data_IF_749098795489
#
_entry.id   IF_749098795489
#
_cell.length_a   1.000
_cell.length_b   1.000
_cell.length_c   1.000
_cell.angle_alpha   90.00
_cell.angle_beta   90.00
_cell.angle_gamma   90.00
#
_symmetry.space_group_name_H-M   'P 1'
#
loop_
_entity.id
_entity.type
_entity.pdbx_description
1 polymer ?
#
# COMPACT_ATOMS: atom_id res chain seq x y z
N UNK A 1 -33.81 -18.85 11.09
CA UNK A 1 -32.99 -17.75 10.59
C UNK A 1 -31.03 -18.01 10.78
N UNK A 2 -30.95 -18.69 9.47
CA UNK A 2 -29.43 -18.70 8.86
C UNK A 2 -28.61 -17.92 9.21
N UNK A 3 -27.63 -18.06 10.26
CA UNK A 3 -26.74 -17.73 10.91
C UNK A 3 -25.46 -17.57 8.92
N UNK A 4 -25.97 -16.32 8.78
CA UNK A 4 -24.65 -15.87 7.73
C UNK A 4 -23.17 -16.33 8.04
N UNK A 5 -22.65 -17.23 8.07
CA UNK A 5 -21.45 -17.68 8.21
C UNK A 5 -20.27 -16.81 7.88
N UNK A 6 -19.56 -16.23 8.36
CA UNK A 6 -19.14 -14.77 7.90
C UNK A 6 -18.21 -15.68 6.68
N UNK A 7 -18.09 -14.50 5.26
CA UNK A 7 -17.34 -14.82 4.33
C UNK A 7 -15.99 -15.26 4.61
N UNK A 8 -15.40 -15.73 4.18
CA UNK A 8 -14.22 -15.87 4.18
C UNK A 8 -13.50 -14.38 4.03
N UNK A 9 -12.40 -13.79 5.12
CA UNK A 9 -12.05 -12.89 4.89
C UNK A 9 -10.79 -12.72 3.44
N UNK A 10 -10.97 -11.95 2.64
CA UNK A 10 -9.36 -11.87 1.54
C UNK A 10 -8.24 -12.51 2.10
N UNK A 11 -7.94 -13.61 1.53
CA UNK A 11 -7.07 -13.80 1.89
C UNK A 11 -5.09 -12.65 1.28
N UNK A 12 -4.33 -12.39 1.96
CA UNK A 12 -3.29 -12.00 1.92
C UNK A 12 -2.34 -12.37 1.63
N UNK A 13 -1.21 -12.40 0.33
CA UNK A 13 -0.57 -13.23 -0.11
C UNK A 13 0.32 -12.53 -0.98
N UNK A 14 2.08 -12.41 -1.15
CA UNK A 14 2.71 -12.22 -1.96
C UNK A 14 1.74 -12.24 -3.36
N UNK A 15 2.54 -11.20 -4.07
CA UNK A 15 2.16 -10.86 -5.96
C UNK A 15 2.67 -11.97 -6.65
N UNK A 16 2.23 -12.70 -7.44
CA UNK A 16 2.86 -13.72 -8.44
C UNK A 16 2.55 -12.38 -9.76
N UNK A 17 3.74 -12.86 -11.03
CA UNK A 17 4.00 -12.35 -12.30
C UNK A 17 2.43 -12.60 -12.85
N UNK A 18 1.48 -13.16 -13.05
CA UNK A 18 0.24 -13.74 -13.12
C UNK A 18 -0.66 -13.02 -12.68
N UNK A 19 -1.13 -12.30 -11.59
CA UNK A 19 -1.79 -11.23 -11.04
C UNK A 19 -1.40 -9.83 -11.43
N UNK A 20 -0.04 -9.11 -12.01
CA UNK A 20 0.16 -7.89 -12.93
C UNK A 20 -0.95 -7.39 -13.66
N UNK A 21 -1.57 -8.24 -14.37
CA UNK A 21 -3.07 -8.06 -15.19
C UNK A 21 -4.06 -7.42 -14.54
N UNK A 22 -4.24 -7.99 -13.52
CA UNK A 22 -5.45 -7.73 -12.45
C UNK A 22 -5.00 -6.45 -11.45
N UNK A 23 -3.56 -6.21 -11.35
CA UNK A 23 -3.09 -5.49 -10.38
C UNK A 23 -3.49 -3.76 -11.18
N UNK A 24 -2.95 -4.48 -12.67
CA UNK A 24 -3.02 -2.97 -13.49
C UNK A 24 -4.28 -2.48 -13.71
N UNK A 25 -5.47 -3.24 -13.65
CA UNK A 25 -6.62 -3.16 -13.84
C UNK A 25 -7.32 -2.23 -12.91
N UNK A 26 -7.01 -2.93 -11.58
CA UNK A 26 -7.39 -2.48 -10.42
C UNK A 26 -7.06 -0.96 -10.15
N UNK A 27 -5.47 -0.87 -9.96
CA UNK A 27 -5.07 0.63 -10.11
C UNK A 27 -5.51 1.86 -11.51
N UNK A 28 -5.87 1.07 -12.46
CA UNK A 28 -6.16 1.74 -13.41
C UNK A 28 -7.34 2.39 -12.97
N UNK A 29 -8.39 1.54 -12.43
CA UNK A 29 -9.86 2.22 -12.06
C UNK A 29 -9.45 3.89 -10.71
N UNK A 30 -8.50 3.46 -10.20
CA UNK A 30 -8.19 5.36 -9.48
C UNK A 30 -7.14 5.95 -10.01
N UNK A 31 -6.30 5.45 -11.47
CA UNK A 31 -5.56 6.20 -11.83
C UNK A 31 -6.42 7.37 -13.00
N UNK A 32 -7.18 6.49 -13.42
CA UNK A 32 -8.40 7.75 -14.19
C UNK A 32 -9.21 8.78 -13.48
N UNK A 33 -9.23 8.63 -11.96
CA UNK A 33 -9.74 9.71 -11.29
C UNK A 33 -9.08 10.70 -10.66
N UNK A 34 -7.27 10.19 -10.84
CA UNK A 34 -6.38 11.03 -10.67
C UNK A 34 -5.71 10.75 -8.92
N UNK A 35 -5.82 9.47 -8.76
CA UNK A 35 -6.21 9.38 -7.03
C UNK A 35 -4.45 8.85 -6.94
N UNK A 36 -4.53 7.97 -8.05
CA UNK A 36 -2.71 6.92 -8.36
C UNK A 36 -2.07 7.13 -9.33
N UNK A 37 -0.85 7.29 -9.40
CA UNK A 37 0.27 7.27 -10.84
C UNK A 37 -0.17 6.01 -11.91
N UNK A 38 -0.86 6.12 -12.82
CA UNK A 38 -0.66 4.79 -13.81
C UNK A 38 0.75 4.30 -13.76
N UNK A 39 0.41 3.09 -13.80
CA UNK A 39 1.64 1.34 -13.87
C UNK A 39 1.37 0.92 -14.89
N UNK A 40 2.42 0.65 -15.86
CA UNK A 40 1.87 -0.56 -17.10
C UNK A 40 2.08 -1.50 -16.76
N UNK A 41 1.52 -2.67 -16.92
CA UNK A 41 1.76 -4.08 -16.43
C UNK A 41 3.16 -4.35 -16.19
N UNK A 42 4.25 -4.29 -17.38
CA UNK A 42 5.66 -4.57 -17.58
C UNK A 42 6.05 -3.88 -16.60
N UNK A 43 5.82 -2.86 -15.86
CA UNK A 43 6.48 -2.38 -14.66
C UNK A 43 6.04 -3.11 -13.34
N UNK A 44 4.56 -3.18 -13.41
CA UNK A 44 4.28 -4.20 -12.36
C UNK A 44 5.41 -5.35 -12.08
N UNK A 45 5.16 -5.99 -13.23
CA UNK A 45 5.55 -7.26 -13.71
C UNK A 45 7.00 -7.48 -13.14
N UNK A 46 8.08 -6.41 -13.24
CA UNK A 46 9.64 -6.23 -12.61
C UNK A 46 9.80 -6.06 -11.56
N UNK A 47 8.67 -5.45 -10.73
CA UNK A 47 8.54 -5.05 -9.41
C UNK A 47 7.45 -6.07 -8.47
N UNK A 48 7.39 -6.92 -9.34
CA UNK A 48 6.42 -7.95 -8.38
C UNK A 48 6.69 -8.50 -7.07
N UNK A 49 7.61 -8.42 -6.72
CA UNK A 49 8.36 -8.93 -5.17
C UNK A 49 8.19 -7.83 -4.16
N UNK A 50 8.01 -6.68 -4.73
CA UNK A 50 7.57 -5.86 -3.79
C UNK A 50 5.88 -5.62 -3.32
N UNK A 51 4.92 -6.11 -4.42
CA UNK A 51 3.63 -6.29 -4.16
C UNK A 51 2.84 -7.28 -3.59
N UNK A 52 1.98 -7.53 -2.45
CA UNK A 52 1.10 -8.09 -1.73
C UNK A 52 -0.27 -7.55 -2.34
N UNK A 53 -0.94 -8.82 -3.04
CA UNK A 53 -2.43 -8.79 -2.90
C UNK A 53 -3.23 -9.53 -1.64
N UNK A 54 -4.72 -8.80 -1.68
CA UNK A 54 -5.74 -9.70 -1.28
C UNK A 54 -6.55 -10.48 -2.27
N UNK A 55 -6.96 -11.85 -1.95
CA UNK A 55 -7.35 -13.16 -3.00
C UNK A 55 -8.92 -12.77 -2.33
N UNK A 56 -9.52 -12.78 -3.46
CA UNK A 56 -11.13 -13.15 -2.97
C UNK A 56 -11.75 -14.34 -3.79
N UNK A 57 -12.30 -15.26 -3.74
CA UNK A 57 -12.24 -16.08 -4.76
C UNK A 57 -11.40 -16.67 -6.16
N UNK A 58 -10.62 -16.67 -5.76
CA UNK A 58 -9.50 -16.62 -7.24
C UNK A 58 -8.95 -15.38 -7.34
N UNK A 59 -9.14 -14.17 -7.24
CA UNK A 59 -9.69 -13.31 -7.88
C UNK A 59 -8.96 -11.87 -7.10
N UNK A 60 -7.95 -10.96 -7.74
CA UNK A 60 -7.18 -9.92 -6.73
C UNK A 60 -8.41 -8.83 -6.51
N UNK A 61 -8.88 -8.89 -5.19
CA UNK A 61 -9.47 -7.55 -4.50
C UNK A 61 -8.88 -6.39 -4.17
N UNK A 62 -7.64 -6.42 -3.95
CA UNK A 62 -6.90 -5.62 -3.43
C UNK A 62 -5.53 -5.43 -3.67
N UNK A 63 -4.85 -4.72 -3.57
CA UNK A 63 -3.33 -4.65 -3.75
C UNK A 63 -2.71 -3.28 -3.05
N UNK A 64 -0.90 -3.61 -3.08
CA UNK A 64 -0.32 -2.34 -2.55
C UNK A 64 1.03 -3.34 -2.25
N UNK A 65 2.23 -2.01 -2.47
CA UNK A 65 3.32 -2.54 -3.01
C UNK A 65 4.00 -1.84 -1.77
N UNK A 66 5.55 -1.98 -1.66
CA UNK A 66 6.25 -1.50 -0.35
C UNK A 66 7.45 -1.71 -1.28
N UNK A 67 7.94 0.17 -1.19
CA UNK A 67 8.93 0.27 -1.99
C UNK A 67 10.64 0.37 -1.07
N UNK A 68 11.28 0.08 -1.69
CA UNK A 68 12.99 0.13 -0.67
C UNK A 68 13.34 1.71 -1.09
N UNK A 69 14.07 2.52 -0.12
CA UNK A 69 14.62 3.29 -0.63
C UNK A 69 15.84 3.22 -0.16
N UNK A 70 16.49 2.41 0.28
CA UNK A 70 17.43 2.14 0.85
C UNK A 70 17.13 2.76 2.23
N UNK A 71 18.31 2.60 3.33
CA UNK A 71 18.02 2.97 4.69
C UNK A 71 17.34 2.68 5.83
N UNK A 72 16.39 1.78 5.29
CA UNK A 72 15.63 1.63 6.21
C UNK A 72 14.44 2.27 5.89
N UNK A 73 14.45 2.94 4.81
CA UNK A 73 13.28 3.50 4.45
C UNK A 73 12.62 3.10 3.33
N UNK A 74 11.42 2.95 3.86
CA UNK A 74 10.41 2.18 2.67
C UNK A 74 8.86 2.70 2.31
N UNK A 75 8.48 3.13 1.63
CA UNK A 75 7.27 3.82 0.72
C UNK A 75 6.04 2.05 0.49
N UNK A 76 4.76 2.69 1.19
CA UNK A 76 3.66 2.03 0.95
C UNK A 76 3.07 3.00 -0.43
N UNK A 77 2.69 2.35 -1.75
CA UNK A 77 2.32 2.51 -2.40
C UNK A 77 1.39 1.75 -3.74
N UNK A 78 0.64 1.97 -4.12
CA UNK A 78 -0.43 1.73 -5.09
C UNK A 78 -1.11 0.70 -4.49
N UNK A 79 -1.66 1.36 -3.03
CA UNK A 79 -2.73 0.82 -2.66
C UNK A 79 -4.01 1.37 -3.25
N UNK A 80 -4.51 -0.29 -3.33
CA UNK A 80 -5.95 0.23 -3.94
C UNK A 80 -7.01 -1.46 -3.59
N UNK A 81 -8.39 -0.90 -3.15
CA UNK A 81 -9.04 -2.01 -2.87
C UNK A 81 -10.39 -2.02 -3.45
N UNK A 82 -10.73 -2.94 -3.83
CA UNK A 82 -12.09 -3.22 -4.96
C UNK A 82 -13.03 -2.47 -3.91
N UNK A 83 -13.94 -1.63 -4.85
CA UNK A 83 -14.86 -0.83 -4.18
C UNK A 83 -15.80 -1.30 -3.71
N UNK A 84 -16.46 -3.01 -3.84
CA UNK A 84 -17.50 -3.24 -3.16
C UNK A 84 -16.87 -4.07 -1.72
N UNK A 85 -15.43 -3.98 -1.55
CA UNK A 85 -14.87 -4.49 -0.57
C UNK A 85 -14.51 -2.83 0.63
N UNK A 86 -14.79 -2.25 0.01
CA UNK A 86 -14.43 -0.77 1.11
C UNK A 86 -15.35 -0.68 2.17
N UNK A 87 -14.53 -0.46 3.07
CA UNK A 87 -15.28 -0.15 4.49
C UNK A 87 -15.00 -2.02 5.47
N UNK A 88 -14.93 -2.85 4.30
CA UNK A 88 -14.88 -3.91 5.22
C UNK A 88 -13.23 -4.28 5.70
N UNK A 89 -12.41 -3.81 6.16
CA UNK A 89 -10.86 -4.22 6.39
C UNK A 89 -9.57 -4.46 5.72
N UNK A 90 -10.29 -4.80 4.56
CA UNK A 90 -9.09 -5.36 3.71
C UNK A 90 -7.97 -4.35 3.43
N UNK A 91 -8.39 -3.03 3.37
CA UNK A 91 -7.18 -2.37 3.40
C UNK A 91 -5.97 -2.33 4.34
N UNK A 92 -6.89 -2.17 5.56
CA UNK A 92 -6.09 -2.31 7.14
C UNK A 92 -5.20 -3.59 6.98
N UNK A 93 -5.90 -4.27 6.92
CA UNK A 93 -5.44 -5.93 6.57
C UNK A 93 -3.72 -6.10 5.60
N UNK A 94 -4.02 -4.88 4.47
CA UNK A 94 -3.51 -5.17 3.61
C UNK A 94 -1.54 -4.09 3.78
N UNK A 95 -2.08 -3.32 4.57
CA UNK A 95 -1.10 -2.25 5.19
C UNK A 95 -0.38 -2.58 6.04
N UNK A 96 -1.26 -3.25 7.17
CA UNK A 96 -0.21 -4.45 8.42
C UNK A 96 0.37 -4.98 7.99
N UNK A 97 0.59 -5.61 6.13
CA UNK A 97 0.81 -6.81 6.29
C UNK A 97 2.13 -6.48 5.48
N UNK A 98 1.99 -4.96 5.04
CA UNK A 98 2.95 -4.20 4.34
C UNK A 98 4.25 -3.75 5.30
N UNK A 99 3.63 -3.45 6.45
CA UNK A 99 4.64 -2.76 7.88
C UNK A 99 5.25 -4.26 7.86
N UNK A 100 4.31 -5.67 8.18
CA UNK A 100 5.28 -6.56 8.89
C UNK A 100 6.61 -6.81 7.97
N UNK A 101 6.16 -6.81 6.28
CA UNK A 101 7.50 -6.87 5.22
C UNK A 101 8.15 -5.51 5.36
N UNK A 102 7.87 -4.66 5.53
CA UNK A 102 8.87 -3.92 6.10
C UNK A 102 9.78 -4.13 7.30
N UNK A 103 9.17 -4.61 8.42
CA UNK A 103 10.18 -4.61 9.21
C UNK A 103 11.02 -6.00 9.51
N UNK A 104 10.59 -7.40 8.40
CA UNK A 104 11.43 -7.99 7.82
C UNK A 104 12.60 -7.88 7.08
N UNK A 105 11.83 -6.70 6.14
CA UNK A 105 13.31 -6.03 5.64
C UNK A 105 14.82 -5.43 6.35
N UNK A 106 14.40 -4.87 7.14
CA UNK A 106 15.09 -4.04 8.25
C UNK A 106 15.61 -4.97 9.43
N UNK A 107 15.30 -6.36 8.97
CA UNK A 107 15.80 -7.19 10.08
C UNK A 107 15.47 -6.65 11.72
N UNK A 108 14.66 -6.13 11.67
CA UNK A 108 13.96 -5.95 12.90
C UNK A 108 15.16 -4.06 13.80
N UNK A 109 15.62 -3.79 12.51
CA UNK A 109 16.26 -2.17 12.87
C UNK A 109 15.33 -1.67 13.33
N UNK A 110 15.43 -0.36 13.60
CA UNK A 110 14.97 1.37 13.73
C UNK A 110 15.17 1.23 11.91
N UNK A 111 13.57 1.83 11.39
CA UNK A 111 13.36 2.65 10.00
C UNK A 111 11.74 2.94 9.91
N UNK A 112 11.92 3.33 8.40
CA UNK A 112 10.40 4.06 8.79
C UNK A 112 9.63 4.08 7.11
N UNK A 113 8.31 3.65 7.88
CA UNK A 113 7.40 3.76 6.28
C UNK A 113 6.34 5.17 5.99
N UNK A 114 6.65 5.10 5.09
CA UNK A 114 6.15 6.69 4.65
C UNK A 114 4.98 6.07 3.50
N UNK A 115 3.99 7.12 3.62
CA UNK A 115 3.06 7.24 2.09
C UNK A 115 2.63 8.58 1.79
N UNK A 116 2.36 8.81 0.72
CA UNK A 116 1.34 9.96 0.54
C UNK A 116 0.10 9.51 -0.37
N UNK A 117 -0.67 9.90 0.36
CA UNK A 117 -2.20 9.80 0.32
C UNK A 117 -2.78 11.12 0.33
N UNK A 118 -4.28 10.58 0.02
CA UNK A 118 -5.58 11.50 0.36
C UNK A 118 -6.26 11.11 1.55
N UNK A 119 -6.36 10.24 1.70
CA UNK A 119 -6.58 9.01 2.89
C UNK A 119 -5.98 9.08 4.06
N UNK A 120 -5.52 10.69 4.42
CA UNK A 120 -4.98 10.70 6.03
C UNK A 120 -5.81 9.99 7.29
N UNK A 121 -6.89 10.05 7.36
CA UNK A 121 -7.92 9.17 8.35
C UNK A 121 -7.82 8.12 8.40
N UNK A 122 -7.32 7.20 7.43
CA UNK A 122 -7.35 6.06 6.94
C UNK A 122 -5.87 5.67 7.95
N UNK A 123 -4.92 6.43 7.03
CA UNK A 123 -3.47 5.92 7.67
C UNK A 123 -3.52 6.28 9.43
N UNK A 124 -3.98 7.19 9.81
CA UNK A 124 -4.09 7.77 11.01
C UNK A 124 -4.35 6.62 12.05
N UNK A 125 -5.28 5.95 11.85
CA UNK A 125 -6.11 5.07 12.23
C UNK A 125 -5.27 3.59 12.42
N UNK A 126 -4.18 3.57 11.76
CA UNK A 126 -3.24 2.44 11.69
C UNK A 126 -1.51 2.96 12.48
N UNK A 127 -2.24 4.26 13.12
CA UNK A 127 -0.67 4.70 13.71
C UNK A 127 0.23 5.59 12.96
N UNK A 128 -0.04 5.96 12.07
CA UNK A 128 0.52 6.44 11.22
C UNK A 128 0.03 8.26 11.46
N UNK A 129 1.38 9.16 11.34
CA UNK A 129 1.57 10.61 11.79
C UNK A 129 1.93 11.45 10.87
N UNK A 130 1.34 12.65 10.58
CA UNK A 130 1.34 13.61 9.32
C UNK A 130 2.91 14.17 9.14
N UNK A 131 3.51 14.31 8.39
CA UNK A 131 4.67 14.64 8.10
C UNK A 131 5.15 15.52 6.95
N UNK A 132 5.95 16.41 7.12
CA UNK A 132 6.19 17.13 6.06
C UNK A 132 6.49 16.41 5.12
N UNK A 133 6.16 16.22 3.80
CA UNK A 133 6.71 15.58 2.45
C UNK A 133 7.98 15.70 1.68
N UNK A 134 8.31 17.22 2.42
CA UNK A 134 10.07 17.24 1.85
C UNK A 134 10.79 16.25 2.59
N UNK A 135 10.35 15.98 3.76
CA UNK A 135 11.16 15.18 4.56
C UNK A 135 12.05 14.05 3.81
N UNK A 136 11.61 13.42 2.74
CA UNK A 136 11.89 12.24 2.14
C UNK A 136 12.51 12.86 1.18
N UNK A 137 13.52 13.02 0.76
CA UNK A 137 14.23 13.41 -0.66
C UNK A 137 14.69 12.59 -1.91
N UNK A 138 14.22 10.91 -1.69
CA UNK A 138 14.50 10.15 -2.26
C UNK A 138 13.09 9.77 -3.37
N UNK A 139 11.88 10.41 -2.46
CA UNK A 139 10.50 10.51 -3.18
C UNK A 139 10.89 11.57 -4.10
N UNK A 140 11.12 12.88 -3.82
CA UNK A 140 10.89 13.64 -4.41
C UNK A 140 11.99 13.54 -6.02
N UNK A 141 13.19 13.02 -5.86
CA UNK A 141 14.02 12.89 -7.20
C UNK A 141 13.43 11.83 -7.63
N UNK A 142 13.26 10.89 -7.32
CA UNK A 142 12.47 9.36 -8.37
C UNK A 142 11.07 9.49 -8.42
N UNK A 143 10.01 10.15 -7.94
CA UNK A 143 8.63 9.66 -8.43
C UNK A 143 8.03 11.01 -8.82
N UNK A 144 8.62 11.82 -8.35
CA UNK A 144 8.08 13.40 -7.83
C UNK A 144 8.48 14.35 -8.94
N UNK A 145 9.78 14.21 -9.43
CA UNK A 145 10.16 14.76 -10.57
C UNK A 145 9.58 14.73 -11.70
N UNK A 146 8.75 13.73 -12.09
CA UNK A 146 7.99 12.91 -13.40
C UNK A 146 6.68 12.75 -12.88
N UNK A 147 6.29 13.28 -11.85
CA UNK A 147 4.90 13.06 -11.28
C UNK A 147 4.64 14.33 -12.36
N UNK A 148 2.98 14.20 -13.01
CA UNK A 148 2.55 15.00 -13.65
C UNK A 148 1.81 16.13 -12.49
N UNK A 149 1.33 16.19 -11.35
CA UNK A 149 1.58 16.97 -10.55
C UNK A 149 2.45 17.00 -9.57
N UNK A 150 3.57 17.34 -9.79
CA UNK A 150 4.58 17.90 -8.97
C UNK A 150 5.00 19.52 -8.36
N UNK A 151 3.98 20.11 -9.24
CA UNK A 151 3.82 21.60 -9.35
C UNK A 151 3.21 21.97 -7.85
N UNK A 152 1.92 21.10 -7.57
CA UNK A 152 0.54 21.35 -7.05
C UNK A 152 0.08 19.78 -6.45
N UNK A 153 0.92 19.51 -6.47
CA UNK A 153 0.80 18.06 -5.51
C UNK A 153 0.36 18.23 -4.03
N UNK A 154 -1.36 17.69 -4.12
CA UNK A 154 -2.22 17.66 -3.11
C UNK A 154 -2.26 16.64 -1.83
N UNK A 155 -1.65 15.32 -2.34
CA UNK A 155 -1.36 14.48 -0.73
C UNK A 155 -0.75 14.53 0.38
N UNK A 156 -0.60 14.24 1.25
CA UNK A 156 -0.46 14.37 2.78
C UNK A 156 0.59 13.31 2.56
N UNK A 157 1.75 13.92 3.19
CA UNK A 157 2.73 12.29 3.68
C UNK A 157 2.57 12.29 4.89
N UNK A 158 2.05 10.40 4.98
CA UNK A 158 2.22 10.51 6.64
C UNK A 158 3.12 9.10 6.85
N UNK A 159 3.74 8.96 8.02
CA UNK A 159 4.73 8.30 8.25
C UNK A 159 4.85 7.13 9.84
N UNK A 160 4.83 6.22 9.72
CA UNK A 160 5.10 5.05 10.98
C UNK A 160 6.56 4.82 11.36
N UNK A 161 6.95 4.76 12.56
CA UNK A 161 8.60 4.41 12.54
C UNK A 161 8.07 2.68 12.91
N UNK A 162 9.27 1.85 12.11
CA UNK A 162 9.40 0.44 12.52
C UNK A 162 10.47 0.28 13.56
N UNK A 163 10.10 -1.17 13.90
CA UNK A 163 9.11 -1.85 14.38
C UNK A 163 8.00 -1.63 14.91
N UNK A 164 6.82 -1.87 14.66
CA UNK A 164 5.81 -1.48 15.17
C UNK A 164 5.35 -2.37 16.40
N UNK A 165 4.83 -1.71 16.96
CA UNK A 165 4.02 -2.69 18.29
C UNK A 165 3.37 -4.06 17.76
N UNK A 166 3.45 -5.10 17.81
CA UNK A 166 2.66 -6.38 17.83
C UNK A 166 1.37 -6.05 17.63
N UNK A 167 0.94 -5.28 18.75
CA UNK A 167 -0.92 -4.84 19.03
C UNK A 167 -1.33 -4.48 17.54
N UNK A 168 -0.50 -3.69 17.17
CA UNK A 168 -0.82 -2.74 15.70
C UNK A 168 -0.90 -3.62 14.38
N UNK A 169 -0.20 -4.69 14.41
CA UNK A 169 -0.30 -6.24 13.31
C UNK A 169 -1.45 -7.39 13.10
N UNK A 170 -1.77 -7.51 14.66
CA UNK A 170 -3.23 -8.27 14.78
C UNK A 170 -4.27 -7.79 13.68
N UNK A 171 -4.92 -8.93 13.64
CA UNK A 171 -5.89 -8.73 12.77
C UNK A 171 -7.26 -8.43 13.68
N UNK A 172 -8.11 -7.38 13.82
CA UNK A 172 -9.20 -7.74 14.50
C UNK A 172 -10.56 -8.47 14.17
#
# INVERSE_FOLDING_TARGET
MAAQSPCPGALIRPARVEDAPAIYALLATFSTEGKLLPRPVADIQARIANFLVAELNGSVAACGALRDFGNNLNEIRSLAVRRDLAGQGTGSRLVKALLAKAVERTGGERGHVFALTYRVAFFQRLGFRIIDKYTFPPKIWSDCCVCPKKDHCDETAVVIDVPVPAELLKDD
#
